data_IF_703365907349
#
_entry.id   IF_703365907349
#
_cell.length_a   1.000
_cell.length_b   1.000
_cell.length_c   1.000
_cell.angle_alpha   90.00
_cell.angle_beta   90.00
_cell.angle_gamma   90.00
#
_symmetry.space_group_name_H-M   'P 1'
#
loop_
_entity.id
_entity.type
_entity.pdbx_description
1 polymer ?
#
# COMPACT_ATOMS: atom_id res chain seq x y z
N UNK A 1 -10.48 -15.85 -3.15
CA UNK A 1 -9.22 -14.75 -2.94
C UNK A 1 -8.70 -14.73 -1.65
N UNK A 2 -7.41 -14.92 -1.00
CA UNK A 2 -7.28 -14.91 0.29
C UNK A 2 -6.35 -13.12 0.67
N UNK A 3 -6.96 -12.63 1.60
CA UNK A 3 -6.81 -11.09 1.72
C UNK A 3 -5.43 -11.25 3.12
N UNK A 4 -4.47 -10.28 3.27
CA UNK A 4 -4.66 -9.29 3.00
C UNK A 4 -3.61 -9.77 1.05
N UNK A 5 -3.46 -8.47 0.38
CA UNK A 5 -2.89 -8.42 -0.38
C UNK A 5 -1.59 -7.73 -0.94
N UNK A 6 -0.76 -7.68 -1.09
CA UNK A 6 0.51 -6.43 -0.72
C UNK A 6 0.99 -6.52 -2.59
N UNK A 7 1.29 -4.69 -2.01
CA UNK A 7 1.77 -4.16 -3.75
C UNK A 7 2.57 -2.90 -3.36
N UNK A 8 3.75 -2.67 -4.13
CA UNK A 8 4.36 -1.49 -4.08
C UNK A 8 4.65 -1.11 -5.47
N UNK A 9 4.61 -0.18 -5.76
CA UNK A 9 5.45 1.33 -7.02
C UNK A 9 6.81 0.70 -6.86
N UNK A 10 7.22 0.51 -8.09
CA UNK A 10 8.74 0.09 -8.51
C UNK A 10 9.78 0.92 -7.85
N UNK A 11 9.20 2.32 -7.83
CA UNK A 11 10.24 3.40 -7.56
C UNK A 11 10.66 3.47 -5.59
N UNK A 12 9.76 2.22 -5.01
CA UNK A 12 9.99 1.50 -3.43
C UNK A 12 9.65 2.86 -2.48
N UNK A 13 8.56 3.33 -2.78
CA UNK A 13 8.19 4.92 -1.94
C UNK A 13 6.79 4.63 -1.48
N UNK A 14 6.34 3.80 -2.20
CA UNK A 14 4.35 3.89 -1.91
C UNK A 14 4.15 2.00 -1.67
N UNK A 15 3.54 1.77 -0.79
CA UNK A 15 3.28 0.45 -0.60
C UNK A 15 1.87 -0.06 0.04
N UNK A 16 1.23 -1.10 -0.37
CA UNK A 16 -0.14 -1.36 -0.05
C UNK A 16 -0.23 -2.30 0.38
N UNK A 17 -1.16 -2.17 1.15
CA UNK A 17 -2.15 -3.50 2.17
C UNK A 17 -3.31 -3.81 1.70
N UNK A 18 -3.77 -4.21 0.55
CA UNK A 18 -4.99 -4.67 -0.06
C UNK A 18 -5.63 -5.62 1.09
N UNK A 19 -7.09 -5.02 2.15
CA UNK A 19 -7.44 -5.35 2.83
C UNK A 19 -8.45 -6.41 2.70
N UNK A 20 -9.27 -5.52 1.92
CA UNK A 20 -10.67 -6.30 0.86
C UNK A 20 -10.45 -5.35 -0.52
N UNK A 21 -11.82 -5.99 -1.12
CA UNK A 21 -12.07 -5.26 -2.56
C UNK A 21 -12.77 -3.51 -2.02
N UNK A 22 -12.44 -3.42 -0.76
CA UNK A 22 -13.37 -1.70 -0.13
C UNK A 22 -12.37 -1.48 1.09
N UNK A 23 -11.50 -2.06 0.73
CA UNK A 23 -10.29 -1.03 1.97
C UNK A 23 -8.98 -1.64 1.83
N UNK A 24 -8.24 -0.48 1.65
CA UNK A 24 -6.51 -0.51 1.56
C UNK A 24 -6.07 0.46 2.71
N UNK A 25 -5.03 -0.36 2.95
CA UNK A 25 -3.83 0.71 3.53
C UNK A 25 -2.56 0.94 2.53
N UNK A 26 -2.09 2.56 2.39
CA UNK A 26 -1.40 3.21 2.00
C UNK A 26 -0.01 3.39 2.74
N UNK A 27 1.08 3.26 2.52
CA UNK A 27 2.46 3.41 3.60
C UNK A 27 3.24 3.79 2.39
N UNK A 28 3.43 6.03 2.51
CA UNK A 28 3.81 6.57 1.69
C UNK A 28 4.67 7.14 2.37
N UNK A 29 6.46 7.07 1.76
CA UNK A 29 7.71 7.51 2.09
C UNK A 29 7.88 8.88 0.74
N UNK A 30 8.40 10.01 1.94
CA UNK A 30 8.22 11.53 1.08
C UNK A 30 9.84 11.70 1.89
N UNK A 31 10.85 11.50 1.45
CA UNK A 31 12.16 12.45 2.19
C UNK A 31 12.45 11.26 3.28
N UNK A 32 12.37 12.33 4.40
CA UNK A 32 12.30 11.83 5.75
C UNK A 32 11.13 11.69 6.44
N UNK A 33 10.57 11.45 5.62
CA UNK A 33 8.94 11.62 6.74
C UNK A 33 8.36 10.17 5.57
N UNK A 34 7.14 9.72 6.91
CA UNK A 34 6.13 8.53 6.08
C UNK A 34 4.90 8.80 6.42
N UNK A 35 4.06 8.84 6.17
CA UNK A 35 2.68 8.86 6.32
C UNK A 35 1.80 7.27 6.01
N UNK A 36 0.65 6.79 6.88
CA UNK A 36 -0.33 5.58 6.22
C UNK A 36 -1.10 6.08 6.57
N UNK A 37 -1.87 5.96 5.56
CA UNK A 37 -3.57 6.52 5.40
C UNK A 37 -4.17 4.95 5.28
N UNK A 38 -5.72 5.10 6.00
CA UNK A 38 -6.54 4.18 5.37
C UNK A 38 -7.45 4.42 4.93
N UNK A 39 -8.13 3.88 3.16
CA UNK A 39 -8.68 3.74 2.84
C UNK A 39 -9.96 3.46 2.52
N UNK A 40 -11.18 3.72 2.72
CA UNK A 40 -12.47 3.07 2.45
C UNK A 40 -13.30 3.11 1.32
N UNK A 41 -13.35 2.86 0.38
CA UNK A 41 -13.92 2.44 -1.15
C UNK A 41 -15.37 3.02 -1.06
N UNK A 42 -15.94 4.71 -1.07
CA UNK A 42 -17.21 4.81 -1.22
C UNK A 42 -17.54 5.47 -2.46
N UNK A 43 -16.79 5.16 -3.48
CA UNK A 43 -17.30 5.80 -4.83
C UNK A 43 -16.93 4.85 -5.97
N UNK A 44 -17.28 4.58 -7.00
CA UNK A 44 -16.27 3.82 -7.96
C UNK A 44 -15.24 3.84 -8.56
N UNK A 45 -14.56 5.55 -8.45
CA UNK A 45 -13.16 5.39 -8.90
C UNK A 45 -12.48 4.31 -7.69
N UNK A 46 -12.69 4.80 -6.72
CA UNK A 46 -12.14 4.34 -5.41
C UNK A 46 -12.15 2.74 -5.54
N UNK A 47 -13.05 2.02 -6.07
CA UNK A 47 -13.40 0.82 -6.12
C UNK A 47 -12.17 -0.11 -7.62
N UNK A 48 -12.69 0.87 -8.80
CA UNK A 48 -11.75 1.22 -9.87
C UNK A 48 -10.32 0.71 -9.32
N UNK A 49 -9.47 1.57 -8.45
CA UNK A 49 -8.30 1.74 -7.79
C UNK A 49 -8.03 0.56 -7.11
N UNK A 50 -9.07 -0.06 -6.43
CA UNK A 50 -8.73 -1.40 -5.51
C UNK A 50 -8.78 -2.81 -6.43
N UNK A 51 -9.78 -2.50 -7.27
CA UNK A 51 -9.53 -3.54 -8.52
C UNK A 51 -8.27 -3.83 -8.85
N UNK A 52 -7.42 -2.83 -9.68
CA UNK A 52 -6.00 -2.76 -10.39
C UNK A 52 -5.04 -3.45 -9.58
N UNK A 53 -5.40 -2.96 -8.05
CA UNK A 53 -4.57 -3.17 -7.56
C UNK A 53 -4.53 -4.73 -7.45
N UNK A 54 -5.68 -5.55 -7.08
CA UNK A 54 -5.74 -6.62 -6.71
C UNK A 54 -5.48 -7.49 -7.84
N UNK A 55 -6.12 -7.08 -9.70
CA UNK A 55 -6.17 -8.21 -10.74
C UNK A 55 -5.35 -7.36 -11.80
N UNK A 56 -4.79 -6.13 -11.84
CA UNK A 56 -4.65 -5.63 -12.61
C UNK A 56 -3.44 -4.68 -12.14
N UNK A 57 -2.42 -5.31 -11.68
CA UNK A 57 -1.20 -4.69 -10.85
C UNK A 57 -0.20 -4.71 -11.46
N UNK A 58 0.34 -5.52 -12.83
CA UNK A 58 1.48 -5.66 -13.19
C UNK A 58 1.83 -4.60 -14.01
N UNK A 59 1.23 -3.54 -14.33
CA UNK A 59 1.71 -2.42 -14.89
C UNK A 59 2.09 -1.44 -14.59
N UNK A 60 1.61 -1.10 -13.14
CA UNK A 60 2.17 -0.16 -12.39
C UNK A 60 2.89 -0.75 -11.19
N UNK A 61 2.33 -1.72 -10.91
CA UNK A 61 2.46 -2.05 -9.20
C UNK A 61 2.95 -3.76 -9.16
N UNK A 62 4.24 -4.14 -8.03
CA UNK A 62 4.92 -5.48 -8.01
C UNK A 62 4.18 -5.93 -7.35
N UNK A 63 3.63 -7.24 -6.86
CA UNK A 63 3.37 -8.07 -6.00
C UNK A 63 4.53 -8.18 -4.83
N UNK A 64 4.56 -8.03 -3.44
CA UNK A 64 5.40 -7.98 -3.12
C UNK A 64 5.08 -9.31 -1.33
N UNK A 65 5.61 -9.72 -0.86
CA UNK A 65 5.32 -10.50 0.76
C UNK A 65 4.72 -9.31 1.29
N UNK A 66 4.01 -10.16 2.45
CA UNK A 66 3.53 -9.64 3.77
C UNK A 66 4.99 -8.97 4.63
N UNK A 67 5.87 -10.28 4.80
CA UNK A 67 7.04 -9.86 5.51
C UNK A 67 7.91 -8.30 4.64
N UNK A 68 7.80 -8.16 3.52
CA UNK A 68 8.08 -7.05 2.79
C UNK A 68 7.70 -5.75 3.42
N UNK A 69 6.57 -5.97 3.02
CA UNK A 69 5.44 -5.14 3.95
C UNK A 69 5.71 -4.17 5.20
N UNK A 70 5.82 -5.42 5.81
CA UNK A 70 6.41 -5.48 7.47
C UNK A 70 7.66 -5.02 7.81
N UNK A 71 8.55 -5.47 6.80
CA UNK A 71 9.88 -5.12 7.35
C UNK A 71 9.65 -3.30 6.70
N UNK A 72 9.04 -3.09 5.84
CA UNK A 72 9.53 -1.57 5.34
C UNK A 72 8.52 -0.64 6.43
N UNK A 73 7.62 -0.93 6.75
CA UNK A 73 6.92 -0.82 7.95
C UNK A 73 7.72 -0.49 9.24
N UNK A 74 8.08 -1.05 9.50
CA UNK A 74 9.56 -0.96 10.92
C UNK A 74 10.50 -0.29 10.39
N UNK A 75 10.96 -0.64 9.56
CA UNK A 75 12.28 0.53 8.51
C UNK A 75 11.50 2.47 9.15
N UNK A 76 10.32 2.28 8.30
CA UNK A 76 9.85 3.63 8.31
C UNK A 76 9.28 4.35 9.69
N UNK A 77 9.13 3.33 10.67
CA UNK A 77 9.26 3.40 11.97
C UNK A 77 10.34 4.27 13.02
N UNK A 78 11.26 2.92 12.63
CA UNK A 78 12.85 3.71 13.17
C UNK A 78 13.69 4.54 12.74
N UNK A 79 13.82 4.70 11.50
CA UNK A 79 14.47 6.16 10.90
C UNK A 79 13.58 7.24 10.37
N UNK A 80 12.43 6.73 10.44
CA UNK A 80 11.90 8.17 9.39
C UNK A 80 10.55 8.86 10.25
N UNK A 81 10.47 10.38 9.85
CA UNK A 81 9.38 10.67 10.97
C UNK A 81 7.77 10.55 10.53
N UNK A 82 7.04 9.98 11.57
CA UNK A 82 5.66 9.64 11.20
C UNK A 82 4.94 11.19 11.07
N UNK A 83 4.28 11.81 9.33
CA UNK A 83 3.62 12.81 9.10
C UNK A 83 1.93 12.39 10.33
N UNK A 84 1.70 13.43 11.16
CA UNK A 84 0.46 13.15 11.45
C UNK A 84 -0.75 13.25 10.74
#
# INVERSE_FOLDING_TARGET
MNYPVYRKYPHNRTFFKVLSQEEFEELQIIGHHYSIHHIKAKILPDRNFIYDLIFDYKRNWEEITETEYIQKLEDCTIHLKRLA
#
